data_IF_413996636403
#
_entry.id   IF_413996636403
#
_cell.length_a   1.000
_cell.length_b   1.000
_cell.length_c   1.000
_cell.angle_alpha   90.00
_cell.angle_beta   90.00
_cell.angle_gamma   90.00
#
_symmetry.space_group_name_H-M   'P 1'
#
loop_
_entity.id
_entity.type
_entity.pdbx_description
1 polymer ?
#
# COMPACT_ATOMS: atom_id res chain seq x y z
N UNK A 1 19.02 17.54 -11.37
CA UNK A 1 17.52 16.86 -11.81
C UNK A 1 16.45 17.52 -10.61
N UNK A 2 14.93 18.16 -11.46
CA UNK A 2 14.10 18.52 -10.02
C UNK A 2 13.20 17.18 -10.13
N UNK A 3 13.04 17.09 -9.13
CA UNK A 3 12.18 15.60 -8.51
C UNK A 3 10.62 16.40 -8.82
N UNK A 4 9.33 15.31 -9.07
CA UNK A 4 8.05 15.77 -9.03
C UNK A 4 7.42 14.57 -8.91
N UNK A 5 5.84 14.77 -8.37
CA UNK A 5 5.39 14.17 -7.98
C UNK A 5 4.92 12.87 -9.21
N UNK A 6 5.49 13.11 -10.54
CA UNK A 6 5.37 12.55 -11.37
C UNK A 6 6.54 11.49 -11.78
N UNK A 7 7.62 11.78 -10.69
CA UNK A 7 8.99 10.98 -11.60
C UNK A 7 8.95 10.01 -10.69
N UNK A 8 9.51 9.11 -11.82
CA UNK A 8 9.76 7.67 -10.89
C UNK A 8 11.10 6.60 -11.31
N UNK A 9 11.14 5.48 -10.94
CA UNK A 9 12.09 4.91 -11.03
C UNK A 9 11.87 3.76 -11.53
N UNK A 10 13.09 3.06 -12.41
CA UNK A 10 12.90 1.40 -12.56
C UNK A 10 13.55 0.70 -11.59
N UNK A 11 12.53 -0.09 -11.35
CA UNK A 11 13.20 -1.51 -10.24
C UNK A 11 14.08 -2.51 -11.12
N UNK A 12 14.25 -3.12 -10.51
CA UNK A 12 15.44 -4.42 -11.06
C UNK A 12 15.12 -5.11 -12.12
N UNK A 13 13.65 -5.38 -12.17
CA UNK A 13 12.97 -6.52 -12.90
C UNK A 13 11.73 -5.35 -14.24
N UNK A 14 12.30 -4.77 -13.93
CA UNK A 14 11.74 -3.43 -15.42
C UNK A 14 10.46 -2.81 -15.07
N UNK A 15 10.07 -3.12 -13.55
CA UNK A 15 8.58 -2.23 -13.45
C UNK A 15 9.05 -0.83 -12.51
N UNK A 16 7.93 -0.24 -12.87
CA UNK A 16 8.50 1.85 -12.89
C UNK A 16 7.57 1.75 -11.65
N UNK A 17 8.49 2.22 -10.57
CA UNK A 17 7.73 2.88 -9.24
C UNK A 17 7.71 4.38 -9.06
N UNK A 18 6.81 4.95 -8.74
CA UNK A 18 6.76 6.22 -8.48
C UNK A 18 7.53 6.65 -7.19
N UNK A 19 8.74 7.64 -7.53
CA UNK A 19 10.04 8.35 -6.22
C UNK A 19 8.73 8.88 -5.17
N UNK A 20 7.47 9.21 -5.33
CA UNK A 20 6.80 10.25 -3.97
C UNK A 20 5.56 9.43 -4.09
N UNK A 21 5.61 9.19 -2.99
CA UNK A 21 4.07 8.34 -1.94
C UNK A 21 3.52 9.15 -0.88
N UNK A 22 2.69 8.52 0.00
CA UNK A 22 1.48 9.04 0.93
C UNK A 22 2.10 7.44 1.96
N UNK A 23 2.94 7.53 2.91
CA UNK A 23 2.73 6.55 3.81
C UNK A 23 1.68 6.58 4.90
N UNK A 24 1.05 5.89 5.57
CA UNK A 24 -0.50 5.58 6.50
C UNK A 24 0.24 4.74 7.57
N UNK A 25 1.75 4.71 7.85
CA UNK A 25 2.35 4.82 9.29
C UNK A 25 1.50 5.23 10.29
N UNK A 26 1.25 4.83 11.48
CA UNK A 26 0.54 5.49 12.70
C UNK A 26 -0.87 6.51 12.51
N UNK A 27 -1.56 6.16 11.07
CA UNK A 27 -2.63 7.26 10.75
C UNK A 27 -3.87 5.74 11.30
N UNK A 28 -4.78 6.68 12.18
CA UNK A 28 -5.74 6.03 12.90
C UNK A 28 -6.93 4.76 11.53
N UNK A 29 -7.22 3.86 12.34
CA UNK A 29 -7.85 3.35 11.10
C UNK A 29 -10.19 3.89 11.72
N UNK A 30 -9.63 5.39 10.49
CA UNK A 30 -10.66 6.16 10.72
C UNK A 30 -11.15 6.63 9.77
N UNK A 31 -12.32 7.43 9.30
CA UNK A 31 -12.48 8.19 8.02
C UNK A 31 -12.01 9.68 8.16
N UNK A 32 -11.08 9.45 8.68
CA UNK A 32 -10.42 10.93 8.76
C UNK A 32 -8.95 10.29 7.59
N UNK A 33 -8.83 9.08 8.11
CA UNK A 33 -7.89 8.27 6.94
C UNK A 33 -8.30 8.36 5.78
N UNK A 34 -9.46 7.78 5.39
CA UNK A 34 -9.88 7.84 4.03
C UNK A 34 -9.70 8.60 3.60
N UNK A 35 -10.32 9.86 4.36
CA UNK A 35 -9.75 11.26 3.48
C UNK A 35 -8.70 11.94 3.04
N UNK A 36 -7.61 11.65 4.06
CA UNK A 36 -6.41 11.83 4.03
C UNK A 36 -5.84 10.89 2.35
N UNK A 37 -6.22 9.65 2.38
CA UNK A 37 -6.01 9.06 1.16
C UNK A 37 -6.79 9.74 -0.02
N UNK A 38 -7.77 10.37 0.13
CA UNK A 38 -8.71 10.43 -1.06
C UNK A 38 -7.89 11.69 -1.74
N UNK A 39 -7.75 12.86 -0.41
CA UNK A 39 -7.61 14.38 -0.37
C UNK A 39 -5.57 13.96 -1.36
N UNK A 40 -4.89 13.17 -0.87
CA UNK A 40 -3.61 12.44 -1.48
C UNK A 40 -3.39 12.54 -3.09
N UNK A 41 -4.29 11.54 -2.99
CA UNK A 41 -4.87 11.28 -4.40
C UNK A 41 -5.28 12.01 -5.25
N UNK A 42 -6.42 13.19 -5.06
CA UNK A 42 -6.98 14.65 -5.92
C UNK A 42 -5.09 15.60 -5.51
N UNK A 43 -4.76 15.43 -5.20
CA UNK A 43 -3.21 16.33 -5.23
C UNK A 43 -2.25 15.70 -6.10
N UNK A 44 -2.26 14.57 -6.48
CA UNK A 44 -1.91 13.83 -7.63
C UNK A 44 -0.67 12.95 -7.14
N UNK A 45 -0.84 12.33 -5.95
CA UNK A 45 0.01 11.27 -5.45
C UNK A 45 -0.31 10.16 -5.63
N UNK A 46 1.22 9.46 -6.69
CA UNK A 46 0.79 8.39 -7.24
C UNK A 46 1.01 6.84 -6.37
N UNK A 47 1.36 7.04 -5.16
CA UNK A 47 1.76 5.83 -4.43
C UNK A 47 1.19 6.06 -3.31
N UNK A 48 0.33 4.84 -2.69
CA UNK A 48 -0.37 4.43 -1.25
C UNK A 48 1.26 3.19 -0.73
N UNK A 49 1.40 3.77 0.51
CA UNK A 49 2.02 2.96 1.56
C UNK A 49 1.17 2.44 2.66
N UNK A 50 0.79 1.58 2.84
CA UNK A 50 0.61 0.76 4.11
C UNK A 50 1.17 -0.67 4.65
N UNK A 51 0.75 -1.37 5.32
CA UNK A 51 0.98 -2.75 6.33
C UNK A 51 0.03 -3.52 6.80
N UNK A 52 0.18 -4.22 6.63
CA UNK A 52 -1.01 -5.21 7.72
C UNK A 52 -1.02 -4.45 9.02
N UNK A 53 0.48 -4.80 9.49
CA UNK A 53 0.09 -4.25 11.27
C UNK A 53 -0.16 -3.09 11.23
N UNK A 54 0.06 -1.80 10.18
CA UNK A 54 -1.00 -0.81 10.42
C UNK A 54 -2.22 -0.68 10.92
N UNK A 55 -2.90 -1.57 10.67
CA UNK A 55 -3.94 -1.73 10.61
C UNK A 55 -5.12 -0.76 10.09
N UNK A 56 -5.08 -0.49 9.30
CA UNK A 56 -5.34 0.55 8.37
C UNK A 56 -5.69 0.53 6.80
N UNK A 57 -5.37 -0.80 6.30
CA UNK A 57 -5.59 -1.18 4.92
C UNK A 57 -7.06 -1.11 4.40
N UNK A 58 -7.99 -1.38 5.52
CA UNK A 58 -9.38 -1.66 5.04
C UNK A 58 -9.71 0.41 4.77
N UNK A 59 -8.40 0.98 5.01
CA UNK A 59 -9.55 2.64 5.04
C UNK A 59 -8.56 3.05 3.46
N UNK A 60 -7.90 2.41 2.93
CA UNK A 60 -7.66 2.54 1.63
C UNK A 60 -8.59 1.80 0.51
N UNK A 61 -8.76 0.16 0.79
CA UNK A 61 -10.53 -0.43 0.19
C UNK A 61 -12.12 0.36 0.33
N UNK A 62 -12.28 1.20 1.50
CA UNK A 62 -12.98 2.23 1.39
C UNK A 62 -12.79 3.19 0.24
N UNK A 63 -11.51 3.63 0.21
CA UNK A 63 -11.38 5.16 -0.91
C UNK A 63 -11.41 4.67 -2.61
N UNK A 64 -11.61 3.48 -2.05
CA UNK A 64 -11.66 2.65 -4.02
C UNK A 64 -12.99 2.58 -4.03
N UNK A 65 -13.65 1.72 -3.15
CA UNK A 65 -14.86 1.88 -3.32
C UNK A 65 -15.91 3.24 -3.40
N UNK A 66 -15.21 4.29 -3.22
CA UNK A 66 -15.63 5.88 -2.83
C UNK A 66 -15.40 6.76 -4.70
N UNK A 67 -14.36 5.48 -5.57
CA UNK A 67 -14.30 6.22 -6.65
C UNK A 67 -12.82 6.31 -6.87
N UNK A 68 -11.75 5.90 -6.10
CA UNK A 68 -10.11 6.19 -6.57
C UNK A 68 -10.26 4.50 -7.56
N UNK A 69 -9.48 4.89 -8.44
CA UNK A 69 -9.23 3.74 -9.46
C UNK A 69 -7.81 3.18 -8.96
N UNK A 70 -8.17 2.19 -8.89
CA UNK A 70 -6.80 1.05 -8.47
C UNK A 70 -5.91 1.14 -8.97
N UNK A 71 -5.75 0.81 -10.49
CA UNK A 71 -4.98 0.88 -11.63
C UNK A 71 -4.18 2.32 -11.31
N UNK A 72 -4.25 3.81 -11.34
CA UNK A 72 -3.87 4.58 -11.18
C UNK A 72 -2.98 4.53 -10.06
N UNK A 73 -2.58 3.82 -9.62
CA UNK A 73 -2.18 3.85 -7.59
C UNK A 73 -1.09 2.84 -7.57
N UNK A 74 0.10 3.30 -7.36
CA UNK A 74 0.75 2.34 -7.33
C UNK A 74 1.03 1.58 -5.46
N UNK A 75 0.49 0.82 -5.31
CA UNK A 75 0.11 0.41 -3.57
C UNK A 75 0.65 -0.47 -2.84
N UNK A 76 1.43 -0.14 -2.07
CA UNK A 76 2.62 -0.92 -1.14
C UNK A 76 1.81 -1.23 0.10
N UNK A 77 2.16 -2.95 0.11
CA UNK A 77 2.10 -3.58 1.54
C UNK A 77 2.94 -4.40 2.02
N UNK A 78 3.06 -4.83 3.10
CA UNK A 78 4.09 -5.69 4.06
C UNK A 78 3.16 -6.55 4.87
N UNK A 79 4.01 -7.64 4.32
CA UNK A 79 3.50 -8.54 5.58
C UNK A 79 4.18 -8.75 7.09
N UNK A 80 3.34 -9.05 7.72
CA UNK A 80 3.68 -8.73 9.70
C UNK A 80 3.75 -10.24 9.79
N UNK A 81 5.22 -10.44 10.53
CA UNK A 81 5.64 -11.73 10.49
C UNK A 81 4.99 -12.72 11.45
N UNK A 82 3.71 -12.66 11.80
CA UNK A 82 2.94 -13.35 12.76
C UNK A 82 2.53 -14.62 12.50
N UNK A 83 2.50 -14.88 11.30
CA UNK A 83 2.17 -16.50 10.58
C UNK A 83 4.07 -16.68 10.22
N UNK A 84 4.27 -17.97 10.65
CA UNK A 84 5.33 -18.36 10.61
C UNK A 84 5.40 -19.08 9.40
N UNK A 85 6.08 -19.12 7.72
CA UNK A 85 6.29 -20.11 7.07
C UNK A 85 5.16 -20.12 5.62
N UNK A 86 5.41 -20.84 4.48
CA UNK A 86 4.68 -19.79 3.52
C UNK A 86 2.97 -20.21 3.02
N UNK A 87 2.43 -21.32 3.71
CA UNK A 87 1.78 -20.95 4.21
C UNK A 87 0.85 -20.00 4.76
N UNK A 88 1.73 -19.36 5.98
CA UNK A 88 1.13 -18.28 6.85
C UNK A 88 1.11 -16.98 5.76
N UNK A 89 2.44 -16.70 5.04
CA UNK A 89 2.69 -15.34 4.35
C UNK A 89 1.74 -15.55 3.49
N UNK A 90 1.13 -16.80 2.36
CA UNK A 90 0.13 -16.29 1.49
C UNK A 90 -1.00 -15.84 2.43
N UNK A 91 -1.38 -16.94 3.33
CA UNK A 91 -2.58 -16.43 4.58
C UNK A 91 -3.00 -14.91 4.53
N UNK A 92 -1.94 -14.18 5.36
CA UNK A 92 -1.75 -12.62 5.27
C UNK A 92 -1.93 -12.10 4.12
N UNK A 93 -1.15 -12.66 2.92
CA UNK A 93 -1.15 -11.83 1.71
C UNK A 93 -2.86 -11.53 1.10
N UNK A 94 -3.59 -12.89 1.19
CA UNK A 94 -4.57 -12.26 0.85
C UNK A 94 -5.17 -11.88 1.79
N UNK A 95 -5.47 -11.89 3.07
CA UNK A 95 -6.38 -11.22 3.74
C UNK A 95 -5.96 -9.29 3.43
N UNK A 96 -4.67 -9.34 3.71
CA UNK A 96 -4.34 -7.57 2.93
C UNK A 96 -5.17 -7.55 1.76
N UNK A 97 -4.76 -8.46 0.67
CA UNK A 97 -6.13 -8.05 -0.63
C UNK A 97 -7.94 -7.93 -0.54
N UNK A 98 -8.25 -8.78 0.71
CA UNK A 98 -9.48 -8.46 1.22
C UNK A 98 -9.52 -7.16 2.01
N UNK A 99 -8.97 -6.40 2.78
CA UNK A 99 -9.04 -5.44 3.66
C UNK A 99 -9.00 -3.86 2.52
N UNK A 100 -7.50 -4.38 1.49
CA UNK A 100 -6.93 -3.13 0.66
C UNK A 100 -8.55 -3.41 -0.67
N UNK A 101 -9.20 -4.29 -0.39
CA UNK A 101 -10.32 -4.55 -1.27
C UNK A 101 -9.98 -4.21 -3.34
N UNK A 102 -8.93 -4.88 -3.35
CA UNK A 102 -8.26 -5.28 -4.57
C UNK A 102 -7.51 -7.04 -4.49
N UNK A 103 -7.36 -7.38 -6.04
CA UNK A 103 -6.54 -8.37 -6.18
C UNK A 103 -5.48 -8.56 -6.60
N UNK A 104 -4.55 -7.51 -6.43
CA UNK A 104 -3.17 -7.36 -6.32
C UNK A 104 -2.37 -6.33 -5.77
N UNK A 105 -1.30 -6.12 -5.66
CA UNK A 105 -0.35 -4.90 -5.10
C UNK A 105 0.54 -4.93 -5.84
N UNK A 106 1.45 -3.86 -6.28
CA UNK A 106 2.35 -3.19 -7.04
C UNK A 106 3.86 -3.43 -6.37
N UNK A 107 3.45 -3.49 -5.18
CA UNK A 107 5.09 -4.48 -4.04
C UNK A 107 4.21 -4.75 -2.94
N UNK A 108 4.69 -5.75 -2.64
CA UNK A 108 5.08 -6.50 -1.32
C UNK A 108 6.04 -6.69 -0.65
N UNK A 109 6.35 -6.20 0.74
CA UNK A 109 7.27 -6.31 1.32
C UNK A 109 7.31 -7.00 2.86
N UNK A 110 8.48 -7.60 3.28
CA UNK A 110 8.48 -8.30 4.32
C UNK A 110 9.14 -6.91 5.13
N UNK A 111 8.77 -6.70 6.20
CA UNK A 111 8.29 -5.89 7.04
C UNK A 111 9.38 -5.56 8.15
N UNK A 112 9.88 -6.60 8.17
CA UNK A 112 11.51 -6.67 9.19
C UNK A 112 11.76 -8.11 9.05
N UNK A 113 13.14 -8.22 9.22
CA UNK A 113 13.97 -9.67 9.43
C UNK A 113 13.23 -10.44 10.61
N UNK A 114 12.98 -11.58 10.04
CA UNK A 114 12.59 -12.43 11.12
C UNK A 114 13.76 -13.35 11.73
N UNK A 115 14.25 -12.75 12.82
CA UNK A 115 15.45 -13.65 13.22
C UNK A 115 14.61 -14.93 13.92
N UNK A 116 15.77 -15.56 13.32
CA UNK A 116 15.30 -17.51 14.11
C UNK A 116 15.82 -16.66 15.94
#
# INVERSE_FOLDING_TARGET
MSLTLKSRITLNDGHSMPIFGLGLYQAESSSKTIQIITDAIKLGYPLIDTAEIYKNESQFGEAVKKGIKREEIFLTTKLFTTQSGCEGCQKSFKNSLEQLATDYVDLYLLHAPQGQ
#
